data_IF_361975303421
#
_entry.id   IF_361975303421
#
_cell.length_a   1.000
_cell.length_b   1.000
_cell.length_c   1.000
_cell.angle_alpha   90.00
_cell.angle_beta   90.00
_cell.angle_gamma   90.00
#
_symmetry.space_group_name_H-M   'P 1'
#
loop_
_entity.id
_entity.type
_entity.pdbx_description
1 polymer ?
#
# COMPACT_ATOMS: atom_id res chain seq x y z
N UNK A 1 -19.69 -15.18 17.24
CA UNK A 1 -18.89 -13.80 17.74
C UNK A 1 -17.84 -13.27 16.44
N UNK A 2 -17.08 -14.31 15.69
CA UNK A 2 -16.41 -14.33 14.97
C UNK A 2 -16.41 -14.02 13.19
N UNK A 3 -17.83 -14.31 13.02
CA UNK A 3 -18.28 -13.33 11.46
C UNK A 3 -18.57 -12.27 11.65
N UNK A 4 -19.00 -11.28 12.33
CA UNK A 4 -18.77 -10.24 12.37
C UNK A 4 -17.63 -9.74 12.08
N UNK A 5 -16.54 -10.12 12.60
CA UNK A 5 -15.10 -9.54 12.43
C UNK A 5 -14.66 -9.54 11.12
N UNK A 6 -15.06 -10.72 10.54
CA UNK A 6 -14.32 -11.18 8.96
C UNK A 6 -15.31 -9.90 7.99
N UNK A 7 -16.49 -9.88 8.14
CA UNK A 7 -17.50 -9.04 7.68
C UNK A 7 -16.45 -7.27 7.57
N UNK A 8 -16.14 -7.10 8.95
CA UNK A 8 -15.75 -5.74 9.28
C UNK A 8 -13.99 -5.94 7.74
N UNK A 9 -13.60 -6.75 8.36
CA UNK A 9 -12.24 -7.37 8.00
C UNK A 9 -12.51 -7.19 5.94
N UNK A 10 -13.61 -7.66 5.48
CA UNK A 10 -13.40 -7.26 3.91
C UNK A 10 -14.46 -6.53 3.62
N UNK A 11 -15.25 -5.93 4.17
CA UNK A 11 -15.51 -4.25 3.97
C UNK A 11 -13.95 -3.22 3.79
N UNK A 12 -13.67 -2.98 4.49
CA UNK A 12 -12.35 -2.13 5.10
C UNK A 12 -11.23 -2.61 4.21
N UNK A 13 -11.08 -3.86 3.53
CA UNK A 13 -10.18 -4.30 2.59
C UNK A 13 -10.99 -3.44 1.19
N UNK A 14 -11.87 -4.05 1.28
CA UNK A 14 -13.08 -3.30 -0.73
C UNK A 14 -12.81 -1.89 -0.56
N UNK A 15 -12.93 -0.98 0.83
CA UNK A 15 -12.87 0.11 0.47
C UNK A 15 -11.56 1.20 0.67
N UNK A 16 -10.49 0.20 1.28
CA UNK A 16 -9.16 0.40 0.71
C UNK A 16 -8.72 0.59 -0.19
N UNK A 17 -8.87 -0.33 -1.54
CA UNK A 17 -8.46 -0.76 -2.60
C UNK A 17 -8.88 0.15 -3.82
N UNK A 18 -10.42 0.73 -3.63
CA UNK A 18 -11.12 1.19 -4.25
C UNK A 18 -10.65 2.86 -3.78
N UNK A 19 -10.49 3.27 -2.78
CA UNK A 19 -9.97 4.29 -2.88
C UNK A 19 -8.57 4.28 -3.45
N UNK A 20 -7.30 3.22 -3.15
CA UNK A 20 -6.02 3.38 -3.68
C UNK A 20 -5.87 3.19 -4.97
N UNK A 21 -7.19 2.54 -5.68
CA UNK A 21 -7.34 2.88 -7.22
C UNK A 21 -8.25 3.89 -7.66
N UNK A 22 -8.31 4.58 -7.03
CA UNK A 22 -8.70 6.37 -7.94
C UNK A 22 -7.95 7.04 -7.23
N UNK A 23 -6.74 7.06 -6.33
CA UNK A 23 -5.82 7.68 -6.29
C UNK A 23 -4.78 7.79 -7.26
N UNK A 24 -4.64 6.28 -7.61
CA UNK A 24 -3.61 5.62 -8.57
C UNK A 24 -3.67 6.18 -9.87
N UNK A 25 -5.07 6.29 -10.21
CA UNK A 25 -5.48 6.06 -11.86
C UNK A 25 -5.02 7.97 -11.49
N UNK A 26 -5.69 9.15 -10.87
CA UNK A 26 -4.79 10.59 -10.60
C UNK A 26 -3.74 10.47 -10.96
N UNK A 27 -2.85 10.04 -9.86
CA UNK A 27 -1.46 10.62 -9.51
C UNK A 27 -0.71 9.47 -11.54
N UNK A 28 -1.25 8.84 -11.70
CA UNK A 28 -0.67 8.53 -13.56
C UNK A 28 -0.62 9.27 -14.07
N UNK A 29 -2.27 9.68 -14.45
CA UNK A 29 -2.80 10.70 -15.57
C UNK A 29 -1.98 12.16 -15.10
N UNK A 30 -1.98 12.75 -13.89
CA UNK A 30 -1.33 14.12 -14.03
C UNK A 30 0.35 13.89 -14.00
N UNK A 31 0.67 13.02 -13.25
CA UNK A 31 2.07 12.25 -13.40
C UNK A 31 3.06 12.03 -14.98
N UNK A 32 2.08 11.81 -16.23
CA UNK A 32 2.13 12.09 -17.47
C UNK A 32 2.49 13.52 -18.11
N UNK A 33 0.93 14.11 -17.17
CA UNK A 33 1.36 15.98 -17.61
C UNK A 33 2.57 16.79 -17.46
N UNK A 34 2.85 16.04 -16.03
CA UNK A 34 3.99 16.19 -15.46
C UNK A 34 5.08 16.39 -15.90
N UNK A 35 5.54 15.31 -15.98
CA UNK A 35 6.64 14.55 -16.55
C UNK A 35 6.77 14.09 -18.20
N UNK A 36 6.99 14.62 -19.36
CA UNK A 36 7.29 14.24 -20.73
C UNK A 36 8.02 12.77 -21.22
N UNK A 37 7.00 12.21 -21.39
CA UNK A 37 7.72 10.36 -21.46
C UNK A 37 8.00 9.82 -20.72
N UNK A 38 7.49 10.26 -19.57
CA UNK A 38 7.67 9.75 -18.07
C UNK A 38 5.98 8.59 -17.14
N UNK A 39 6.19 7.71 -16.91
CA UNK A 39 4.86 7.40 -16.41
C UNK A 39 5.41 6.77 -14.48
N UNK A 40 4.65 6.94 -14.01
CA UNK A 40 4.57 7.28 -12.72
C UNK A 40 3.24 6.06 -12.10
N UNK A 41 3.48 5.23 -11.29
CA UNK A 41 2.78 4.29 -10.63
C UNK A 41 2.44 4.06 -9.07
N UNK A 42 1.53 4.10 -8.70
CA UNK A 42 1.26 3.56 -7.18
C UNK A 42 1.48 2.33 -7.27
N UNK A 43 2.02 1.64 -6.07
CA UNK A 43 2.13 0.31 -5.67
C UNK A 43 1.33 0.45 -3.88
N UNK A 44 0.36 -0.71 -3.43
CA UNK A 44 0.07 -0.62 -2.51
C UNK A 44 0.26 -1.69 -1.72
N UNK A 45 1.33 -1.23 -0.59
CA UNK A 45 2.00 -2.62 0.05
C UNK A 45 1.43 -3.25 1.34
N UNK A 46 1.42 -4.32 0.97
CA UNK A 46 0.76 -5.35 2.21
C UNK A 46 1.92 -6.19 3.18
N UNK A 47 1.09 -6.36 4.22
CA UNK A 47 2.26 -6.68 5.36
C UNK A 47 3.80 -7.59 4.93
N UNK A 48 2.83 -9.13 4.24
CA UNK A 48 3.58 -10.17 4.03
C UNK A 48 4.31 -9.80 2.49
N UNK A 49 4.05 -8.30 1.64
CA UNK A 49 5.24 -8.05 0.89
C UNK A 49 6.61 -7.16 1.60
N UNK A 50 6.45 -6.73 3.05
CA UNK A 50 7.47 -6.54 3.40
C UNK A 50 8.63 -7.72 3.59
N UNK A 51 7.94 -8.96 4.23
CA UNK A 51 8.60 -10.00 4.51
C UNK A 51 9.56 -10.49 3.36
N UNK A 52 9.04 -10.31 2.42
CA UNK A 52 9.98 -10.84 0.96
C UNK A 52 11.15 -9.65 0.73
N UNK A 53 10.96 -8.52 0.55
CA UNK A 53 11.99 -7.66 0.21
C UNK A 53 13.24 -7.35 1.35
N UNK A 54 13.00 -7.80 2.80
CA UNK A 54 13.73 -7.80 4.16
C UNK A 54 15.10 -8.46 3.98
N UNK A 55 15.40 -9.50 2.59
CA UNK A 55 16.10 -10.49 2.61
C UNK A 55 17.20 -9.55 1.58
N UNK A 56 17.15 -8.34 1.73
CA UNK A 56 18.27 -7.61 0.20
C UNK A 56 18.67 -6.01 0.54
N UNK A 57 18.47 -5.52 1.94
CA UNK A 57 19.07 -4.24 2.35
C UNK A 57 19.10 -4.33 3.66
N UNK A 58 20.12 -4.07 4.34
CA UNK A 58 20.60 -3.65 5.62
C UNK A 58 19.91 -2.15 5.93
N UNK A 59 19.48 -2.25 7.43
CA UNK A 59 19.41 -1.46 8.68
C UNK A 59 19.01 0.06 8.19
N UNK A 60 17.86 0.39 8.70
CA UNK A 60 17.07 1.72 9.65
C UNK A 60 15.94 0.93 10.29
N UNK A 61 15.71 1.01 11.55
CA UNK A 61 14.68 0.90 12.53
C UNK A 61 14.85 2.31 13.76
N UNK A 62 13.69 2.49 13.68
CA UNK A 62 13.05 1.92 15.19
C UNK A 62 11.77 2.26 14.63
N UNK A 63 11.32 1.00 15.41
CA UNK A 63 9.61 0.62 15.69
C UNK A 63 8.48 1.59 16.59
N UNK A 64 7.60 1.16 15.66
CA UNK A 64 6.69 1.57 16.63
C UNK A 64 5.34 0.82 16.11
N UNK A 65 5.84 -0.42 16.21
CA UNK A 65 4.92 -1.53 16.76
C UNK A 65 3.90 -1.55 18.07
N UNK A 66 2.80 -1.09 18.07
CA UNK A 66 2.31 -0.98 19.19
C UNK A 66 0.78 -0.80 18.78
N UNK A 67 0.34 -1.98 17.88
CA UNK A 67 -1.35 -2.03 17.24
C UNK A 67 -1.50 -3.51 17.24
N UNK A 68 -1.36 -4.15 18.70
CA UNK A 68 -1.16 -5.42 19.01
C UNK A 68 -2.95 -5.30 18.43
N UNK A 69 -3.46 -6.28 18.00
CA UNK A 69 -5.23 -6.62 17.83
C UNK A 69 -6.04 -6.20 16.64
N UNK A 70 -5.41 -5.34 16.07
CA UNK A 70 -6.26 -5.21 14.40
C UNK A 70 -5.10 -5.66 13.37
N UNK A 71 -5.20 -7.05 12.44
CA UNK A 71 -4.48 -6.63 11.73
C UNK A 71 -4.52 -6.26 10.60
N UNK A 72 -3.17 -4.94 10.54
CA UNK A 72 -3.25 -4.19 9.73
C UNK A 72 -2.68 -4.64 7.93
N UNK A 73 -3.62 -5.20 7.40
CA UNK A 73 -3.17 -6.13 5.96
C UNK A 73 -1.85 -5.13 5.27
N UNK A 74 -2.21 -3.70 5.25
CA UNK A 74 -1.47 -2.88 4.33
C UNK A 74 -1.06 -1.77 5.12
N UNK A 75 0.58 -1.71 4.88
CA UNK A 75 1.84 -1.41 5.40
C UNK A 75 2.15 0.33 4.71
N UNK A 76 1.69 0.66 3.49
CA UNK A 76 1.72 1.55 2.99
C UNK A 76 1.15 1.83 1.48
N UNK A 77 2.63 2.75 1.16
CA UNK A 77 2.37 2.78 -0.53
C UNK A 77 3.53 3.21 -1.02
N UNK A 78 4.41 2.72 -2.25
CA UNK A 78 5.27 2.89 -2.93
C UNK A 78 5.22 3.18 -4.08
N UNK A 79 5.87 4.40 -4.84
CA UNK A 79 5.58 4.90 -5.86
C UNK A 79 7.18 4.38 -6.74
N UNK A 80 6.87 4.25 -7.73
CA UNK A 80 7.99 3.53 -9.29
C UNK A 80 7.48 4.41 -10.08
N UNK A 81 8.75 4.93 -10.47
CA UNK A 81 8.65 5.60 -11.99
C UNK A 81 9.41 5.16 -13.34
N UNK A 82 8.92 5.16 -14.42
CA UNK A 82 9.83 5.46 -15.51
C UNK A 82 9.87 6.52 -16.53
N UNK A 83 11.36 6.72 -17.17
CA UNK A 83 11.65 8.09 -17.72
C UNK A 83 12.36 7.39 -19.44
#
# INVERSE_FOLDING_TARGET
MQELIAFLDIRQDESIERSFKGVAKHFRDVFSELVQGGHGFLVLMKKNDIDDVENDQDDDEPRTADTEGRVEKYVGVKVKACY
#
